data_IF_496300438329
#
_entry.id   IF_496300438329
#
_cell.length_a   1.000
_cell.length_b   1.000
_cell.length_c   1.000
_cell.angle_alpha   90.00
_cell.angle_beta   90.00
_cell.angle_gamma   90.00
#
_symmetry.space_group_name_H-M   'P 1'
#
loop_
_entity.id
_entity.type
_entity.pdbx_description
1 polymer ?
#
# COMPACT_ATOMS: atom_id res chain seq x y z
N UNK A 1 -5.90 26.47 8.78
CA UNK A 1 -4.88 25.55 8.32
C UNK A 1 -4.84 25.48 6.56
N UNK A 2 -3.42 25.76 6.44
CA UNK A 2 -3.37 25.86 4.75
C UNK A 2 -2.91 24.42 3.59
N UNK A 3 -3.67 24.71 2.92
CA UNK A 3 -3.70 23.52 2.01
C UNK A 3 -2.31 22.66 1.13
N UNK A 4 -2.00 22.11 1.84
CA UNK A 4 -0.45 21.31 1.55
C UNK A 4 -1.10 20.64 -0.02
N UNK A 5 0.17 21.14 -0.70
CA UNK A 5 0.03 20.16 -2.09
C UNK A 5 1.83 18.97 -2.43
N UNK A 6 2.33 19.74 -1.04
CA UNK A 6 3.54 18.69 -1.32
C UNK A 6 3.46 17.77 -0.77
N UNK A 7 3.91 16.14 -2.18
CA UNK A 7 3.98 14.93 -2.35
C UNK A 7 4.82 14.34 -3.43
N UNK A 8 5.83 13.78 -2.22
CA UNK A 8 6.89 12.84 -2.90
C UNK A 8 6.15 11.60 -3.23
N UNK A 9 6.55 11.25 -4.24
CA UNK A 9 5.92 9.59 -4.41
C UNK A 9 7.31 8.74 -4.17
N UNK A 10 7.15 7.73 -3.37
CA UNK A 10 8.07 6.76 -3.54
C UNK A 10 7.74 5.78 -4.04
N UNK A 11 7.88 5.16 -5.10
CA UNK A 11 7.39 4.34 -6.34
C UNK A 11 8.04 2.65 -5.88
N UNK A 12 7.69 1.76 -5.73
CA UNK A 12 8.87 0.08 -5.34
C UNK A 12 9.33 -0.11 -3.91
N UNK A 13 9.50 1.48 -2.90
CA UNK A 13 9.75 1.57 -1.30
C UNK A 13 9.12 2.03 -0.65
N UNK A 14 9.09 1.66 0.24
CA UNK A 14 7.61 1.99 1.31
C UNK A 14 8.58 2.89 2.12
N UNK A 15 8.22 4.10 2.15
CA UNK A 15 8.57 5.42 3.26
C UNK A 15 8.04 5.65 4.29
N UNK A 16 8.08 5.71 5.29
CA UNK A 16 7.63 6.27 6.72
C UNK A 16 6.94 7.54 6.47
N UNK A 17 6.10 7.71 6.85
CA UNK A 17 5.01 9.01 6.59
C UNK A 17 4.63 9.79 7.95
N UNK A 18 4.41 8.69 9.37
CA UNK A 18 4.69 9.18 10.25
C UNK A 18 4.81 7.95 11.17
N UNK A 19 5.00 7.78 12.56
CA UNK A 19 5.04 7.04 13.61
C UNK A 19 4.56 5.40 13.40
N UNK A 20 4.49 4.17 13.27
CA UNK A 20 4.43 3.23 12.58
C UNK A 20 3.58 3.62 11.15
N UNK A 21 3.49 4.55 10.61
CA UNK A 21 2.85 4.43 8.76
C UNK A 21 3.81 4.83 8.28
N UNK A 22 3.79 3.76 6.72
CA UNK A 22 4.39 3.77 6.04
C UNK A 22 3.60 3.66 4.40
N UNK A 23 4.31 4.24 3.59
CA UNK A 23 3.59 4.62 2.45
C UNK A 23 3.95 3.94 1.19
N UNK A 24 3.75 3.11 0.11
CA UNK A 24 4.33 2.41 -1.01
C UNK A 24 2.87 3.10 -1.79
N UNK A 25 4.19 3.25 -2.80
CA UNK A 25 3.15 4.24 -4.16
C UNK A 25 3.29 3.24 -4.95
N UNK A 26 2.12 2.67 -5.96
CA UNK A 26 2.01 1.77 -7.26
C UNK A 26 2.55 2.72 -8.70
N UNK A 27 3.23 1.87 -9.26
CA UNK A 27 3.30 2.60 -10.75
C UNK A 27 2.77 2.93 -11.75
N UNK A 28 1.35 3.24 -11.16
CA UNK A 28 -0.17 3.46 -11.87
C UNK A 28 -0.53 4.98 -12.36
N UNK A 29 0.39 6.34 -12.17
CA UNK A 29 -0.22 7.67 -12.00
C UNK A 29 -0.93 7.79 -13.52
N UNK A 30 -1.84 8.65 -13.16
CA UNK A 30 -2.78 9.24 -13.96
C UNK A 30 -4.28 9.97 -13.30
N UNK A 31 -5.00 10.53 -13.99
CA UNK A 31 -6.14 11.57 -13.65
C UNK A 31 -6.77 11.36 -12.45
N UNK A 32 -6.69 9.61 -12.33
CA UNK A 32 -7.56 9.46 -11.02
C UNK A 32 -6.60 8.94 -10.05
N UNK A 33 -5.64 8.72 -10.10
CA UNK A 33 -4.67 8.08 -9.23
C UNK A 33 -3.10 9.12 -8.68
N UNK A 34 -3.29 10.30 -9.57
CA UNK A 34 -2.53 11.18 -9.37
C UNK A 34 -1.08 10.57 -9.65
N UNK A 35 0.08 10.72 -8.94
CA UNK A 35 0.72 10.06 -8.77
C UNK A 35 1.17 8.51 -8.45
N UNK A 36 0.25 8.10 -8.11
CA UNK A 36 -0.08 6.58 -8.12
C UNK A 36 -0.69 6.12 -7.10
N UNK A 37 -1.61 5.00 -7.17
CA UNK A 37 -2.31 4.66 -5.99
C UNK A 37 -1.77 4.10 -4.42
N UNK A 38 -1.44 4.61 -3.61
CA UNK A 38 -0.65 4.44 -1.97
C UNK A 38 -1.24 3.37 -1.46
N UNK A 39 -1.00 2.51 -0.59
CA UNK A 39 -0.76 1.22 -0.23
C UNK A 39 -0.29 1.48 0.92
N UNK A 40 -0.59 1.36 2.19
CA UNK A 40 -0.18 1.68 3.69
C UNK A 40 -0.08 0.39 4.46
N UNK A 41 0.76 0.37 5.25
CA UNK A 41 1.34 -0.70 6.08
C UNK A 41 1.50 0.12 7.57
N UNK A 42 0.53 0.11 8.19
CA UNK A 42 0.19 0.28 9.63
C UNK A 42 0.52 -0.84 10.86
N UNK A 43 1.44 -0.11 11.40
CA UNK A 43 2.24 -1.14 12.79
C UNK A 43 3.38 -1.69 12.91
N UNK A 44 3.74 -2.22 13.14
CA UNK A 44 5.35 -2.82 13.68
C UNK A 44 5.75 -3.88 13.18
N UNK A 45 5.45 -5.09 14.48
CA UNK A 45 5.89 -6.40 14.14
C UNK A 45 4.53 -6.93 13.30
N UNK A 46 3.34 -7.06 13.79
CA UNK A 46 2.09 -7.32 13.69
C UNK A 46 1.45 -6.12 12.97
N UNK A 47 1.09 -6.06 11.37
CA UNK A 47 0.40 -4.80 10.50
C UNK A 47 -1.03 -5.35 9.87
N UNK A 48 -1.37 -4.08 9.81
CA UNK A 48 -2.66 -3.65 8.84
C UNK A 48 -2.32 -3.51 7.14
N UNK A 49 -2.66 -4.11 6.25
CA UNK A 49 -2.11 -3.18 5.02
C UNK A 49 -3.72 -2.74 4.69
N UNK A 50 -3.27 -1.22 4.08
CA UNK A 50 -4.61 -0.72 3.34
C UNK A 50 -5.02 -0.93 2.34
N UNK A 51 -5.32 -0.62 1.42
CA UNK A 51 -5.56 -0.72 -0.01
C UNK A 51 -4.36 -1.30 -1.12
N UNK A 52 -4.36 -2.32 -0.93
CA UNK A 52 -3.29 -3.18 -1.51
C UNK A 52 -3.92 -3.32 -3.23
N UNK A 53 -3.60 -2.65 -3.79
CA UNK A 53 -3.88 -2.50 -4.87
C UNK A 53 -2.82 -1.41 -5.90
N UNK A 54 -2.58 -1.41 -7.31
CA UNK A 54 -3.77 -2.26 -8.61
C UNK A 54 -3.21 -3.46 -8.32
N UNK A 55 -3.66 -4.21 -9.13
CA UNK A 55 -2.90 -5.83 -9.73
C UNK A 55 -1.72 -5.16 -10.74
N UNK A 56 -0.36 -5.26 -10.26
CA UNK A 56 0.42 -4.74 -10.82
C UNK A 56 1.74 -5.91 -10.16
N UNK A 57 2.91 -6.65 -11.03
CA UNK A 57 3.75 -7.51 -10.00
C UNK A 57 4.79 -6.50 -9.89
N UNK A 58 5.26 -5.22 -9.80
CA UNK A 58 6.33 -4.84 -9.47
C UNK A 58 5.54 -4.33 -7.94
N UNK A 59 4.34 -3.50 -8.03
CA UNK A 59 4.09 -2.94 -6.79
C UNK A 59 3.81 -4.59 -5.57
N UNK A 60 3.38 -5.67 -6.44
CA UNK A 60 3.44 -6.65 -5.22
C UNK A 60 4.33 -7.16 -4.61
N UNK A 61 5.83 -7.02 -5.69
CA UNK A 61 7.07 -7.79 -5.18
C UNK A 61 7.47 -6.34 -3.93
N UNK A 62 7.03 -5.11 -4.54
CA UNK A 62 7.37 -4.18 -3.61
C UNK A 62 6.80 -4.27 -1.82
N UNK A 63 5.07 -4.14 -2.18
CA UNK A 63 5.04 -4.89 -1.08
C UNK A 63 5.52 -6.35 -0.30
N UNK A 64 5.59 -7.02 -0.99
CA UNK A 64 5.93 -8.56 -0.54
C UNK A 64 7.81 -7.80 0.48
N UNK A 65 8.50 -7.24 -0.21
CA UNK A 65 9.55 -6.99 0.57
C UNK A 65 9.55 -6.01 1.87
N UNK A 66 8.31 -4.95 1.45
CA UNK A 66 8.11 -3.88 2.90
C UNK A 66 7.40 -4.68 3.98
N UNK A 67 6.85 -6.01 3.45
CA UNK A 67 6.10 -6.96 4.54
C UNK A 67 6.98 -8.23 5.27
N UNK A 68 8.52 -8.55 4.77
CA UNK A 68 9.17 -9.32 5.16
C UNK A 68 9.76 -9.00 6.70
N UNK A 69 9.29 -10.32 7.31
CA UNK A 69 9.65 -10.71 8.53
C UNK A 69 8.53 -9.93 9.56
N UNK A 70 7.21 -9.43 8.70
CA UNK A 70 6.17 -8.92 9.34
C UNK A 70 5.18 -9.71 9.40
N UNK A 71 4.29 -10.16 10.16
CA UNK A 71 2.85 -10.90 10.10
C UNK A 71 1.83 -9.40 9.88
N UNK A 72 1.46 -10.18 8.81
CA UNK A 72 0.16 -9.54 8.29
C UNK A 72 -0.91 -10.31 8.86
N UNK A 73 -1.88 -9.16 9.93
CA UNK A 73 -2.97 -9.40 10.44
C UNK A 73 -4.20 -9.06 10.34
N UNK A 74 -4.37 -7.74 9.48
CA UNK A 74 -5.13 -7.42 8.93
C UNK A 74 -5.22 -6.99 7.39
N UNK A 75 -6.14 -7.04 6.32
CA UNK A 75 -6.09 -6.14 4.95
C UNK A 75 -7.45 -5.23 5.05
N UNK A 76 -7.56 -3.90 4.96
CA UNK A 76 -8.44 -3.22 4.58
C UNK A 76 -8.82 -2.53 3.44
N UNK A 77 -9.47 -2.43 2.68
CA UNK A 77 -9.85 -2.17 1.34
C UNK A 77 -10.82 -0.71 1.68
N UNK A 78 -10.21 0.72 1.33
CA UNK A 78 -11.53 1.67 1.53
C UNK A 78 -12.85 1.54 0.72
N UNK A 79 -12.80 1.39 -0.64
CA UNK A 79 -13.43 1.19 -1.71
C UNK A 79 -13.21 0.12 -2.87
N UNK A 80 -14.04 -0.20 -3.32
CA UNK A 80 -14.09 -1.60 -4.41
C UNK A 80 -13.10 -0.82 -5.67
N UNK A 81 -12.89 -0.46 -6.10
CA UNK A 81 -12.19 0.33 -7.54
C UNK A 81 -10.88 -0.43 -7.58
N UNK A 82 -10.71 -0.33 -8.99
CA UNK A 82 -9.72 -1.35 -9.41
C UNK A 82 -8.11 -1.36 -9.07
N UNK A 83 -8.11 0.14 -8.81
CA UNK A 83 -6.45 0.83 -8.16
C UNK A 83 -6.06 0.69 -6.73
N UNK A 84 -7.42 -0.16 -6.15
CA UNK A 84 -7.50 -0.51 -4.17
C UNK A 84 -7.32 -1.35 -4.26
N UNK A 85 -8.15 -2.40 -4.59
CA UNK A 85 -9.03 -3.86 -3.97
C UNK A 85 -8.16 -4.74 -4.75
N UNK A 86 -7.83 -5.00 -5.91
CA UNK A 86 -7.24 -6.32 -6.63
C UNK A 86 -6.21 -7.10 -5.76
N UNK A 87 -5.08 -6.89 -5.19
CA UNK A 87 -4.19 -7.53 -4.43
C UNK A 87 -4.80 -8.12 -3.15
N UNK A 88 -6.06 -7.47 -2.35
CA UNK A 88 -5.94 -7.90 -1.18
C UNK A 88 -6.21 -9.50 -0.94
N UNK A 89 -7.34 -10.24 -2.04
CA UNK A 89 -7.43 -11.72 -2.43
C UNK A 89 -5.80 -12.21 -2.57
N UNK A 90 -4.60 -12.11 -3.22
CA UNK A 90 -3.62 -12.33 -3.01
C UNK A 90 -2.64 -12.27 -1.92
N UNK A 91 -2.99 -11.22 -1.57
CA UNK A 91 -2.47 -11.37 -0.07
C UNK A 91 -2.88 -11.92 1.03
N UNK A 92 -4.45 -12.10 1.14
CA UNK A 92 -4.73 -13.17 1.85
C UNK A 92 -4.27 -14.42 2.04
N UNK A 93 -4.09 -14.96 0.63
CA UNK A 93 -3.84 -16.12 0.30
C UNK A 93 -2.57 -16.07 0.69
N UNK A 94 -1.60 -15.18 0.49
CA UNK A 94 0.41 -15.49 1.20
C UNK A 94 -0.10 -15.49 2.80
N UNK A 95 -0.92 -14.13 3.16
CA UNK A 95 -0.74 -14.34 4.61
C UNK A 95 -1.40 -15.23 5.86
N UNK A 96 -2.57 -15.32 5.46
CA UNK A 96 -3.86 -16.10 6.50
C UNK A 96 -4.21 -15.17 7.03
N UNK A 97 -4.31 -13.36 6.97
CA UNK A 97 -5.01 -12.35 6.94
C UNK A 97 -6.64 -12.14 6.67
#
# INVERSE_FOLDING_TARGET
MAFRRDFVPAHGTAVAVAPGVERLTAPNAGPFTFHGTNSYIVGGGSVCVIDPGPEDEAHWQALCRALDGREVTHIAVSHTHRDHSPLARRLRERTGA
#
